data_IF_953976352922
#
_entry.id   IF_953976352922
#
_cell.length_a   1.000
_cell.length_b   1.000
_cell.length_c   1.000
_cell.angle_alpha   90.00
_cell.angle_beta   90.00
_cell.angle_gamma   90.00
#
_symmetry.space_group_name_H-M   'P 1'
#
loop_
_entity.id
_entity.type
_entity.pdbx_description
1 polymer ?
#
# COMPACT_ATOMS: atom_id res chain seq x y z
N UNK A 1 -5.22 -27.90 -8.85
CA UNK A 1 -6.16 -26.81 -9.10
C UNK A 1 -5.55 -25.44 -8.76
N UNK A 2 -4.89 -24.61 -10.12
CA UNK A 2 -4.56 -23.59 -10.10
C UNK A 2 -5.79 -22.72 -9.81
N UNK A 3 -6.04 -21.67 -9.21
CA UNK A 3 -7.04 -20.42 -8.95
C UNK A 3 -6.18 -19.65 -9.98
N UNK A 4 -7.16 -19.30 -10.87
CA UNK A 4 -7.08 -18.31 -12.01
C UNK A 4 -6.83 -16.78 -10.82
N UNK A 5 -5.62 -16.00 -11.67
CA UNK A 5 -5.27 -14.41 -11.37
C UNK A 5 -6.76 -13.33 -11.51
N UNK A 6 -7.25 -13.05 -10.94
CA UNK A 6 -8.45 -12.12 -10.86
C UNK A 6 -8.53 -11.10 -12.03
N UNK A 7 -8.60 -11.02 -13.14
CA UNK A 7 -9.29 -10.17 -13.67
C UNK A 7 -9.49 -9.04 -12.93
N UNK A 8 -9.29 -7.74 -12.95
CA UNK A 8 -9.64 -6.36 -12.67
C UNK A 8 -11.42 -6.57 -12.23
N UNK A 9 -12.01 -5.86 -11.89
CA UNK A 9 -13.22 -5.65 -11.98
C UNK A 9 -13.54 -4.81 -12.70
N UNK A 10 -14.21 -4.99 -14.08
CA UNK A 10 -14.99 -4.05 -14.89
C UNK A 10 -16.06 -3.65 -14.04
N UNK A 11 -15.97 -2.37 -14.37
CA UNK A 11 -17.20 -1.36 -13.08
C UNK A 11 -18.49 -2.44 -13.53
N UNK A 12 -19.37 -2.26 -12.16
CA UNK A 12 -20.51 -2.32 -12.07
C UNK A 12 -20.98 -2.59 -10.56
N UNK A 13 -21.77 -1.48 -10.24
CA UNK A 13 -22.67 -1.68 -8.59
C UNK A 13 -21.42 -1.11 -7.55
N UNK A 14 -20.87 0.11 -7.34
CA UNK A 14 -20.89 0.78 -6.20
C UNK A 14 -21.83 0.40 -4.60
N UNK A 15 -21.54 -0.81 -4.44
CA UNK A 15 -22.00 -1.63 -2.95
C UNK A 15 -21.44 -0.20 -2.05
N UNK A 16 -22.05 0.60 -1.61
CA UNK A 16 -22.18 1.59 -0.36
C UNK A 16 -21.65 1.32 1.06
N UNK A 17 -21.90 -0.18 1.29
CA UNK A 17 -21.83 -0.84 2.48
C UNK A 17 -20.02 -1.89 2.09
N UNK A 18 -18.91 -0.50 3.04
CA UNK A 18 -17.29 -1.04 2.63
C UNK A 18 -16.94 -0.32 2.27
N UNK A 19 -17.02 0.35 1.16
CA UNK A 19 -16.18 1.23 0.54
C UNK A 19 -15.29 2.21 0.91
N UNK A 20 -15.56 2.62 2.17
CA UNK A 20 -14.49 3.43 3.06
C UNK A 20 -13.56 2.73 3.91
N UNK A 21 -13.87 1.67 4.65
CA UNK A 21 -12.89 0.75 4.98
C UNK A 21 -12.28 -0.22 3.83
N UNK A 22 -12.34 -0.36 2.95
CA UNK A 22 -11.82 -1.08 1.38
C UNK A 22 -10.63 0.01 0.88
N UNK A 23 -10.78 1.15 0.87
CA UNK A 23 -10.37 2.41 0.32
C UNK A 23 -9.13 2.86 1.38
N UNK A 24 -9.52 2.61 3.05
CA UNK A 24 -8.78 2.98 3.83
C UNK A 24 -7.92 2.10 3.92
N UNK A 25 -8.32 0.93 4.05
CA UNK A 25 -7.34 -0.50 3.58
C UNK A 25 -6.16 -0.31 2.29
N UNK A 26 -6.39 -0.04 1.10
CA UNK A 26 -6.37 0.16 -0.09
C UNK A 26 -4.48 0.89 0.10
N UNK A 27 -5.35 2.43 0.91
CA UNK A 27 -4.14 3.66 1.01
C UNK A 27 -3.02 3.01 2.01
N UNK A 28 -3.17 2.13 2.77
CA UNK A 28 -2.34 1.79 3.67
C UNK A 28 -1.66 0.32 3.81
N UNK A 29 -1.83 -0.13 2.70
CA UNK A 29 -1.52 -0.91 1.42
C UNK A 29 0.03 -0.54 0.39
N UNK A 30 -0.57 1.06 0.06
CA UNK A 30 0.08 1.74 -0.88
C UNK A 30 1.13 2.17 0.13
N UNK A 31 0.47 3.02 1.10
CA UNK A 31 2.35 3.36 2.26
C UNK A 31 3.11 2.34 2.56
N UNK A 32 2.39 1.10 2.49
CA UNK A 32 3.46 -0.15 3.07
C UNK A 32 4.83 -0.15 1.94
N UNK A 33 3.97 -0.19 0.38
CA UNK A 33 5.08 -0.38 -0.60
C UNK A 33 5.47 0.80 -0.54
N UNK A 34 5.67 2.09 -0.14
CA UNK A 34 6.22 3.14 -0.30
C UNK A 34 7.49 3.14 1.01
N UNK A 35 7.07 2.95 2.18
CA UNK A 35 7.55 2.31 3.12
C UNK A 35 8.79 1.04 2.55
N UNK A 36 8.33 -0.11 1.79
CA UNK A 36 9.59 -0.64 1.80
C UNK A 36 10.52 -0.26 0.72
N UNK A 37 10.14 0.68 -0.43
CA UNK A 37 10.94 0.82 -1.38
C UNK A 37 12.03 1.97 -0.43
N UNK A 38 11.53 3.06 0.48
CA UNK A 38 12.62 3.83 1.87
C UNK A 38 13.21 3.19 2.45
N UNK A 39 13.20 1.86 2.98
CA UNK A 39 13.84 0.77 3.32
C UNK A 39 15.24 0.43 2.21
N UNK A 40 14.29 -0.17 1.20
CA UNK A 40 15.28 -0.46 0.03
C UNK A 40 16.63 0.34 -0.02
N UNK A 41 16.32 1.64 -0.17
CA UNK A 41 17.18 2.86 -0.55
C UNK A 41 17.77 3.33 1.09
N UNK A 42 17.32 3.04 1.77
CA UNK A 42 18.60 3.45 3.06
C UNK A 42 19.47 1.92 3.05
N UNK A 43 18.96 0.65 2.76
CA UNK A 43 19.99 -0.18 2.48
C UNK A 43 21.17 0.10 1.90
N UNK A 44 20.37 0.65 0.49
CA UNK A 44 21.71 0.57 -0.72
C UNK A 44 22.90 1.89 -0.37
N UNK A 45 22.58 2.98 0.53
CA UNK A 45 23.05 3.49 0.98
C UNK A 45 24.14 3.21 2.44
N UNK A 46 23.74 2.08 3.21
CA UNK A 46 24.50 1.90 3.73
C UNK A 46 25.61 0.58 3.36
N UNK A 47 26.97 0.66 4.09
CA UNK A 47 27.87 -0.08 3.74
C UNK A 47 27.57 -1.62 3.65
N UNK A 48 27.84 -2.38 2.96
CA UNK A 48 27.45 -3.89 2.97
C UNK A 48 27.80 -4.54 4.28
N UNK A 49 26.77 -5.15 4.98
CA UNK A 49 26.71 -5.51 6.28
C UNK A 49 27.48 -6.58 6.44
N UNK A 50 29.03 -6.95 6.99
CA UNK A 50 29.29 -7.78 6.81
C UNK A 50 29.11 -9.62 7.40
N UNK A 51 27.92 -9.42 8.11
CA UNK A 51 26.96 -10.40 8.50
C UNK A 51 25.97 -11.04 7.39
N UNK A 52 25.41 -10.30 6.65
CA UNK A 52 24.28 -10.71 5.43
C UNK A 52 25.26 -10.37 4.13
N UNK A 53 26.18 -9.92 4.07
CA UNK A 53 27.49 -10.36 2.32
C UNK A 53 25.83 -9.46 1.27
N UNK A 54 26.23 -9.65 0.31
CA UNK A 54 25.62 -8.94 -0.58
C UNK A 54 25.31 -10.03 -1.98
N UNK A 55 25.49 -11.44 -1.37
CA UNK A 55 24.66 -12.30 -2.25
C UNK A 55 23.36 -12.12 -2.62
N UNK A 56 22.57 -13.21 -3.53
CA UNK A 56 21.02 -13.06 -4.15
C UNK A 56 20.43 -13.85 -3.03
N UNK A 57 20.78 -14.31 -2.16
CA UNK A 57 19.70 -14.80 -1.44
C UNK A 57 19.41 -14.30 -0.20
N UNK A 58 20.68 -13.37 0.51
CA UNK A 58 20.34 -12.35 1.40
C UNK A 58 19.69 -11.35 0.62
N UNK A 59 19.64 -10.72 -0.53
CA UNK A 59 19.00 -9.71 -0.71
C UNK A 59 17.13 -10.66 -1.13
N UNK A 60 16.92 -11.65 -1.24
CA UNK A 60 15.89 -12.03 -1.22
C UNK A 60 15.40 -12.22 0.30
N UNK A 61 15.93 -12.03 1.11
CA UNK A 61 15.69 -12.61 2.44
C UNK A 61 15.57 -10.83 3.37
N UNK A 62 16.25 -9.92 2.62
CA UNK A 62 16.32 -8.56 3.19
C UNK A 62 14.74 -8.02 2.16
N UNK A 63 14.44 -8.60 1.28
CA UNK A 63 13.55 -7.63 0.79
C UNK A 63 12.33 -8.43 1.56
N UNK A 64 12.00 -10.11 1.51
CA UNK A 64 10.87 -10.30 2.38
C UNK A 64 10.97 -9.92 3.96
N UNK A 65 12.14 -9.73 4.59
CA UNK A 65 12.15 -8.82 5.47
C UNK A 65 11.14 -7.51 5.97
N UNK A 66 11.93 -6.58 4.92
CA UNK A 66 11.61 -4.91 4.61
C UNK A 66 10.18 -4.94 4.16
N UNK A 67 9.70 -5.69 3.10
CA UNK A 67 8.23 -6.13 2.96
C UNK A 67 7.10 -6.33 4.03
N UNK A 68 7.68 -7.26 4.87
CA UNK A 68 7.02 -7.95 5.83
C UNK A 68 6.62 -6.43 6.99
N UNK A 69 8.25 -6.00 7.68
CA UNK A 69 8.18 -4.58 8.45
C UNK A 69 7.59 -3.80 7.64
N UNK A 70 7.63 -3.52 7.16
CA UNK A 70 6.42 -1.95 5.87
C UNK A 70 5.46 -1.90 6.37
N UNK A 71 5.24 -3.76 5.77
CA UNK A 71 3.19 -3.95 6.31
C UNK A 71 3.09 -3.93 7.50
N UNK A 72 3.75 -3.98 8.57
CA UNK A 72 3.40 -3.69 10.19
C UNK A 72 3.74 -2.38 10.26
N UNK A 73 4.32 -1.40 10.35
CA UNK A 73 4.86 0.10 9.98
C UNK A 73 3.35 0.39 9.31
N UNK A 74 2.98 0.23 8.27
CA UNK A 74 1.69 0.88 7.43
C UNK A 74 0.72 0.87 8.77
N UNK A 75 0.38 -0.44 9.22
CA UNK A 75 -0.77 -0.31 9.82
C UNK A 75 -0.79 -0.04 11.04
N UNK A 76 0.50 -0.08 11.94
CA UNK A 76 0.35 0.57 13.21
C UNK A 76 0.54 2.39 12.97
N UNK A 77 -0.24 3.18 12.03
CA UNK A 77 0.10 4.00 11.40
C UNK A 77 0.86 4.87 10.74
N UNK A 78 2.06 4.10 10.54
CA UNK A 78 3.25 4.11 9.38
C UNK A 78 3.79 5.62 9.35
N UNK A 79 4.08 6.42 8.25
CA UNK A 79 4.12 8.14 8.05
C UNK A 79 2.99 9.27 7.98
N UNK A 80 1.99 8.57 7.68
CA UNK A 80 0.46 9.02 7.66
C UNK A 80 -0.06 9.42 6.26
N UNK A 81 1.01 8.74 5.19
CA UNK A 81 1.18 8.91 3.83
C UNK A 81 -0.50 8.53 3.63
N UNK A 82 -0.72 6.84 4.11
CA UNK A 82 -1.98 6.24 3.80
C UNK A 82 -3.29 7.19 3.94
N UNK A 83 -3.03 7.76 4.92
CA UNK A 83 -4.45 8.62 5.74
C UNK A 83 -4.47 9.96 4.85
N UNK A 84 -3.03 10.27 4.67
CA UNK A 84 -3.87 11.70 3.73
C UNK A 84 -3.95 11.09 2.19
N UNK A 85 -4.07 10.17 1.45
CA UNK A 85 -4.01 9.85 0.38
C UNK A 85 -6.02 9.39 0.76
N UNK A 86 -5.94 8.67 1.26
CA UNK A 86 -7.58 8.66 2.13
C UNK A 86 -8.27 9.69 2.38
N UNK A 87 -8.04 10.38 2.96
CA UNK A 87 -8.71 11.94 2.95
C UNK A 87 -8.43 12.59 1.20
N UNK A 88 -7.62 12.69 0.79
CA UNK A 88 -7.88 13.46 -0.70
C UNK A 88 -8.77 12.58 -1.62
N UNK A 89 -8.75 11.12 -1.47
CA UNK A 89 -9.85 10.48 -2.36
C UNK A 89 -11.26 10.68 -1.69
N UNK A 90 -11.55 10.30 -0.65
CA UNK A 90 -12.65 10.80 0.12
C UNK A 90 -13.27 11.77 -0.43
N UNK A 91 -12.79 13.10 -0.10
CA UNK A 91 -12.83 14.62 -0.67
C UNK A 91 -13.25 14.68 -1.95
N UNK A 92 -12.63 14.01 -3.08
CA UNK A 92 -12.88 14.19 -4.41
C UNK A 92 -14.36 13.11 -4.71
N UNK A 93 -14.70 12.37 -3.81
CA UNK A 93 -15.66 11.57 -4.12
C UNK A 93 -16.80 12.01 -3.63
N UNK A 94 -16.84 12.49 -2.09
CA UNK A 94 -17.80 13.59 -1.92
C UNK A 94 -18.58 14.47 -2.69
N UNK A 95 -17.36 15.67 -3.56
CA UNK A 95 -17.75 16.43 -4.53
C UNK A 95 -18.08 16.11 -5.63
N UNK A 96 -18.03 14.39 -6.18
CA UNK A 96 -18.88 14.36 -7.41
C UNK A 96 -20.01 13.59 -7.04
N UNK A 97 -20.34 12.81 -5.87
CA UNK A 97 -21.88 12.55 -5.65
C UNK A 97 -23.01 13.85 -5.31
N UNK A 98 -22.26 15.28 -4.78
CA UNK A 98 -23.11 16.20 -4.58
C UNK A 98 -23.64 16.87 -5.88
N UNK A 99 -22.61 16.51 -6.74
CA UNK A 99 -22.82 17.19 -8.08
C UNK A 99 -23.71 16.80 -8.79
N UNK A 100 -23.74 15.07 -8.96
CA UNK A 100 -24.68 14.53 -9.25
C UNK A 100 -26.38 14.45 -9.30
N UNK A 101 -26.00 14.40 -7.73
CA UNK A 101 -27.53 14.51 -7.33
C UNK A 101 -28.19 15.72 -6.83
N UNK A 102 -27.69 16.85 -7.22
CA UNK A 102 -28.49 18.41 -7.66
C UNK A 102 -28.81 18.20 -9.39
N UNK A 103 -28.71 17.18 -10.02
CA UNK A 103 -29.75 17.84 -11.48
C UNK A 103 -30.98 16.62 -11.37
#
# INVERSE_FOLDING_TARGET
MIKPVAAGPEGTELHKDGYPAKLEKTCAEFESIFITHMLKSMSTVMDDDPLFGNDNESQIIKSMFNENLAQEIAIGGGMGLGNMLFESLKDKNYATDKIMNYR
#
